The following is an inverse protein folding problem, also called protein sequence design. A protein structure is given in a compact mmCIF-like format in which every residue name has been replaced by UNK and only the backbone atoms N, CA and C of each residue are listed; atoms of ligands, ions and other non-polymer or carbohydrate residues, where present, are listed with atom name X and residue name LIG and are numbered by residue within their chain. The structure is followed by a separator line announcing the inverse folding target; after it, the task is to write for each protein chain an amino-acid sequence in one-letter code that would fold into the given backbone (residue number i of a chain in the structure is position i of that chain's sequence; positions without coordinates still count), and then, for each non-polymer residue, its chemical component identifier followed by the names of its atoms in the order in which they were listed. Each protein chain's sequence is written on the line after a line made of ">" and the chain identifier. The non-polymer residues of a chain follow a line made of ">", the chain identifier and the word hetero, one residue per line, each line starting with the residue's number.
data_IF_230988340036
#
_entry.id   IF_230988340036
#
_cell.length_a   1.000
_cell.length_b   1.000
_cell.length_c   1.000
_cell.angle_alpha   90.00
_cell.angle_beta   90.00
_cell.angle_gamma   90.00
#
_symmetry.space_group_name_H-M   'P 1'
#
loop_
_entity.id
_entity.type
_entity.pdbx_description
1 polymer ?
#
# COMPACT_ATOMS: atom_id res chain seq x y z
N UNK A 1 -7.44 7.87 -14.58
CA UNK A 1 -5.72 7.58 -14.00
C UNK A 1 -6.33 5.96 -13.50
N UNK A 2 -5.75 4.92 -14.04
CA UNK A 2 -6.37 3.83 -14.00
C UNK A 2 -5.81 2.89 -12.86
N UNK A 3 -4.57 3.20 -12.31
CA UNK A 3 -3.56 2.71 -11.24
C UNK A 3 -3.04 2.85 -9.60
N UNK A 4 -4.18 2.70 -8.85
CA UNK A 4 -3.50 2.57 -7.45
C UNK A 4 -3.32 0.64 -7.21
N UNK A 5 -4.35 0.13 -7.35
CA UNK A 5 -4.30 -1.19 -7.19
C UNK A 5 -3.29 -1.89 -7.84
N UNK A 6 -2.64 -1.39 -8.75
CA UNK A 6 -1.28 -2.20 -9.78
C UNK A 6 -0.26 -1.67 -8.92
N UNK A 7 0.22 -0.48 -8.70
CA UNK A 7 1.00 -0.06 -7.82
C UNK A 7 1.11 -0.54 -6.51
N UNK A 8 -0.42 -0.61 -5.83
CA UNK A 8 -0.81 -1.26 -4.20
C UNK A 8 0.43 -2.70 -4.38
N UNK A 9 -0.53 -3.75 -5.58
CA UNK A 9 0.52 -4.82 -5.09
C UNK A 9 1.88 -4.97 -5.20
N UNK A 10 2.54 -4.43 -6.50
CA UNK A 10 3.87 -3.87 -6.58
C UNK A 10 4.57 -3.69 -5.54
N UNK A 11 4.51 -2.46 -4.62
CA UNK A 11 4.68 -2.51 -3.25
C UNK A 11 4.95 -3.63 -1.99
N UNK A 12 3.27 -4.19 -2.38
CA UNK A 12 3.22 -5.57 -1.51
C UNK A 12 4.32 -6.26 -1.80
N UNK A 13 4.35 -7.13 -3.08
CA UNK A 13 5.18 -7.96 -3.48
C UNK A 13 6.70 -7.53 -3.21
N UNK A 14 7.10 -6.24 -3.17
CA UNK A 14 8.27 -5.45 -3.27
C UNK A 14 8.62 -6.01 -1.60
N UNK A 15 7.74 -5.63 -0.78
CA UNK A 15 7.72 -5.58 0.54
C UNK A 15 8.35 -7.40 1.20
N UNK A 16 7.23 -8.01 0.76
CA UNK A 16 7.03 -9.64 0.61
C UNK A 16 8.50 -10.10 0.58
N UNK A 17 9.23 -9.78 -0.71
CA UNK A 17 10.80 -10.08 -1.25
C UNK A 17 11.96 -9.70 -0.55
N UNK A 18 11.91 -8.47 -0.05
CA UNK A 18 12.36 -7.64 0.64
C UNK A 18 13.04 -8.12 2.20
N UNK A 19 11.37 -8.10 3.16
CA UNK A 19 12.03 -8.51 4.56
C UNK A 19 10.43 -9.70 5.01
N UNK A 20 10.11 -10.50 4.38
CA UNK A 20 9.59 -11.72 4.29
C UNK A 20 8.53 -11.48 5.50
N UNK A 21 7.66 -10.43 5.96
CA UNK A 21 6.82 -9.71 7.01
C UNK A 21 6.08 -10.49 7.09
N UNK A 22 5.35 -10.43 8.54
CA UNK A 22 4.43 -11.59 8.53
C UNK A 22 2.88 -11.30 8.07
N UNK A 23 2.84 -9.63 7.99
CA UNK A 23 1.56 -8.73 7.58
C UNK A 23 2.12 -7.70 7.35
N UNK A 24 1.29 -7.07 5.99
CA UNK A 24 1.04 -6.06 6.37
C UNK A 24 -0.30 -5.20 5.71
N UNK A 25 -0.32 -4.44 6.03
CA UNK A 25 -1.56 -3.59 6.32
C UNK A 25 -1.45 -2.12 6.46
N UNK A 26 -2.53 -1.85 5.36
CA UNK A 26 -2.91 -0.67 4.48
C UNK A 26 -3.75 0.33 5.40
N UNK A 27 -3.65 1.28 6.19
CA UNK A 27 -4.03 2.75 6.68
C UNK A 27 -4.27 3.74 5.95
N UNK A 28 -5.00 4.80 6.68
CA UNK A 28 -4.56 6.00 6.14
C UNK A 28 -5.90 6.15 5.52
N UNK A 29 -5.71 6.86 4.23
CA UNK A 29 -6.51 8.01 3.21
C UNK A 29 -7.02 6.89 2.16
N UNK A 30 -5.97 5.77 1.82
CA UNK A 30 -6.27 5.03 0.48
C UNK A 30 -7.48 3.94 1.08
N UNK A 31 -7.28 3.47 2.25
CA UNK A 31 -7.79 2.08 3.23
C UNK A 31 -9.46 3.02 3.72
N UNK A 32 -9.68 4.33 3.85
CA UNK A 32 -11.26 5.29 4.12
C UNK A 32 -11.86 5.37 2.82
N UNK A 33 -11.18 5.29 1.93
CA UNK A 33 -11.67 5.98 0.24
C UNK A 33 -11.27 7.51 0.31
N UNK A 34 -11.20 8.00 0.58
CA UNK A 34 -10.70 9.80 1.09
C UNK A 34 -9.24 10.17 0.50
N UNK A 35 -8.72 9.29 -0.17
CA UNK A 35 -7.10 9.57 -1.15
C UNK A 35 -7.75 10.48 -2.08
N UNK A 36 -6.99 11.51 -2.06
CA UNK A 36 -6.63 12.15 -3.33
C UNK A 36 -5.72 11.81 -4.27
N UNK A 37 -5.16 12.05 -5.54
CA UNK A 37 -4.53 12.30 -6.47
C UNK A 37 -3.27 12.41 -5.85
N UNK A 38 -3.27 13.41 -4.78
CA UNK A 38 -1.57 13.71 -3.89
C UNK A 38 -1.40 13.48 -2.44
N UNK A 39 -2.31 12.12 -2.41
CA UNK A 39 -2.33 11.42 -0.55
C UNK A 39 -0.80 10.25 -0.80
N UNK A 40 -0.22 10.29 0.50
CA UNK A 40 0.67 9.65 0.54
C UNK A 40 0.24 7.87 0.46
N UNK A 41 0.50 7.07 0.67
CA UNK A 41 0.23 5.80 0.91
C UNK A 41 0.71 5.01 2.25
N UNK A 42 0.09 5.16 3.08
CA UNK A 42 0.01 4.71 4.58
C UNK A 42 0.39 2.64 4.92
N UNK A 43 1.33 2.49 5.08
CA UNK A 43 1.87 0.63 5.14
C UNK A 43 2.38 0.54 6.30
N UNK A 44 1.71 -0.25 7.23
CA UNK A 44 2.28 -1.15 8.30
C UNK A 44 3.09 -2.27 7.91
N UNK A 45 4.10 -2.74 8.38
CA UNK A 45 4.81 -4.00 8.08
C UNK A 45 4.76 -4.51 9.53
N UNK A 46 4.79 -5.81 10.08
CA UNK A 46 5.27 -6.29 11.07
C UNK A 46 5.38 -7.70 10.50
#
# INVERSE_FOLDING_TARGET
>A
MRFPSETINTIVHTLVEAASPTKVILFGSYARGDARDDSDLDLLVV
#
